data_IF_765049905037
#
_entry.id   IF_765049905037
#
_cell.length_a   1.000
_cell.length_b   1.000
_cell.length_c   1.000
_cell.angle_alpha   90.00
_cell.angle_beta   90.00
_cell.angle_gamma   90.00
#
_symmetry.space_group_name_H-M   'P 1'
#
loop_
_entity.id
_entity.type
_entity.pdbx_description
1 polymer ?
#
# COMPACT_ATOMS: atom_id res chain seq x y z
N UNK A 1 16.82 -2.13 -13.89
CA UNK A 1 16.58 -3.81 -14.60
C UNK A 1 15.41 -3.93 -13.73
N UNK A 2 14.34 -3.58 -14.09
CA UNK A 2 13.20 -4.71 -12.93
C UNK A 2 12.69 -6.00 -12.98
N UNK A 3 13.45 -6.63 -12.24
CA UNK A 3 13.06 -8.30 -12.22
C UNK A 3 11.91 -8.30 -11.67
N UNK A 4 11.28 -9.12 -12.53
CA UNK A 4 9.73 -9.59 -12.44
C UNK A 4 9.83 -10.53 -11.14
N UNK A 5 9.39 -10.00 -9.93
CA UNK A 5 9.76 -10.96 -8.90
C UNK A 5 8.56 -10.62 -7.60
N UNK A 6 8.26 -12.42 -6.98
CA UNK A 6 7.25 -12.38 -6.27
C UNK A 6 6.65 -11.64 -5.45
N UNK A 7 7.91 -10.52 -5.20
CA UNK A 7 7.67 -9.23 -3.81
C UNK A 7 7.69 -8.26 -4.76
N UNK A 8 7.76 -8.10 -5.96
CA UNK A 8 7.20 -6.53 -7.05
C UNK A 8 5.75 -6.98 -6.71
N UNK A 9 5.53 -8.34 -7.53
CA UNK A 9 3.60 -8.26 -7.71
C UNK A 9 3.06 -7.94 -6.50
N UNK A 10 3.48 -8.85 -4.97
CA UNK A 10 2.88 -8.41 -3.84
C UNK A 10 2.32 -6.80 -3.65
N UNK A 11 3.58 -6.57 -3.66
CA UNK A 11 3.88 -4.76 -3.50
C UNK A 11 2.85 -3.85 -4.55
N UNK A 12 2.82 -4.40 -5.71
CA UNK A 12 1.89 -3.95 -6.57
C UNK A 12 0.48 -4.00 -6.61
N UNK A 13 -0.14 -5.40 -6.42
CA UNK A 13 -1.20 -5.70 -5.61
C UNK A 13 -1.80 -5.29 -4.19
N UNK A 14 -0.52 -5.08 -3.23
CA UNK A 14 -1.09 -4.09 -2.31
C UNK A 14 -1.10 -2.62 -2.32
N UNK A 15 -0.28 -2.17 -3.11
CA UNK A 15 -0.58 -0.70 -3.56
C UNK A 15 -1.60 -0.22 -4.32
N UNK A 16 -1.97 -0.98 -4.98
CA UNK A 16 -3.02 -1.33 -6.44
C UNK A 16 -4.36 -1.04 -5.55
N UNK A 17 -4.62 -2.11 -4.70
CA UNK A 17 -5.94 -2.25 -3.62
C UNK A 17 -6.02 -1.02 -2.63
N UNK A 18 -4.75 -0.12 -2.09
CA UNK A 18 -4.62 0.68 -1.60
C UNK A 18 -4.99 2.43 -2.13
N UNK A 19 -4.81 2.36 -3.43
CA UNK A 19 -5.42 3.13 -4.12
C UNK A 19 -6.67 3.41 -5.02
N UNK A 20 -6.90 2.18 -5.01
CA UNK A 20 -8.59 1.85 -5.48
C UNK A 20 -9.52 2.69 -4.44
N UNK A 21 -9.25 1.79 -3.16
CA UNK A 21 -10.28 2.09 -1.70
C UNK A 21 -10.10 3.69 -1.71
N UNK A 22 -8.49 4.40 -1.91
CA UNK A 22 -8.29 5.50 -1.25
C UNK A 22 -9.40 6.58 -2.55
N UNK A 23 -9.13 6.34 -3.90
CA UNK A 23 -10.00 6.87 -4.93
C UNK A 23 -11.58 6.93 -4.36
N UNK A 24 -12.14 4.98 -4.34
CA UNK A 24 -14.08 5.07 -3.60
C UNK A 24 -13.65 5.78 -2.51
N UNK A 25 -12.88 6.25 -1.65
CA UNK A 25 -13.52 7.39 -0.64
C UNK A 25 -13.85 8.80 -0.94
N UNK A 26 -13.13 8.93 -1.91
CA UNK A 26 -13.11 10.59 -2.40
C UNK A 26 -14.85 10.55 -2.59
N UNK A 27 -15.61 9.76 -3.05
CA UNK A 27 -17.09 10.24 -3.64
C UNK A 27 -17.55 9.95 -1.90
N UNK A 28 -17.12 9.73 -0.74
CA UNK A 28 -17.75 9.97 0.22
C UNK A 28 -17.93 11.21 1.60
N UNK A 29 -18.17 10.52 2.54
CA UNK A 29 -18.08 12.26 3.53
C UNK A 29 -16.97 11.81 4.15
N UNK A 30 -15.95 11.13 3.60
CA UNK A 30 -14.73 10.81 4.25
C UNK A 30 -13.34 11.55 3.20
N UNK A 31 -13.48 12.25 2.28
CA UNK A 31 -12.82 13.18 1.06
C UNK A 31 -11.49 13.61 1.91
N UNK A 32 -11.58 14.10 2.94
CA UNK A 32 -9.83 14.41 3.25
C UNK A 32 -9.10 13.10 3.80
N UNK A 33 -9.04 12.04 3.84
CA UNK A 33 -8.70 10.78 4.34
C UNK A 33 -8.50 10.05 2.88
N UNK A 34 -9.57 9.89 2.24
CA UNK A 34 -9.26 9.72 0.91
C UNK A 34 -8.65 10.22 -0.10
N UNK A 35 -8.27 11.72 0.08
CA UNK A 35 -7.33 12.25 -0.66
C UNK A 35 -5.57 11.45 -0.05
N UNK A 36 -5.24 12.09 1.30
CA UNK A 36 -4.37 11.55 1.91
C UNK A 36 -3.75 10.11 1.40
N UNK A 37 -4.94 9.27 1.50
CA UNK A 37 -4.70 8.05 1.43
C UNK A 37 -4.54 7.25 -0.45
N UNK A 38 -5.57 8.02 -1.66
CA UNK A 38 -4.85 8.20 -2.63
C UNK A 38 -3.14 8.67 -3.19
N UNK A 39 -3.02 9.79 -2.46
CA UNK A 39 -1.48 10.66 -2.42
C UNK A 39 -0.34 9.60 -2.15
N UNK A 40 -0.88 9.01 -0.79
CA UNK A 40 0.52 8.37 -0.06
C UNK A 40 0.49 7.30 -1.06
N UNK A 41 -0.65 6.35 -1.50
CA UNK A 41 -0.82 4.98 -2.08
C UNK A 41 0.11 5.59 -3.47
N UNK A 42 -0.39 6.41 -4.56
CA UNK A 42 0.22 6.50 -5.18
C UNK A 42 1.86 6.68 -5.33
N UNK A 43 2.41 7.57 -4.66
CA UNK A 43 3.56 7.73 -3.98
C UNK A 43 4.29 6.40 -3.77
N UNK A 44 3.90 5.85 -2.89
CA UNK A 44 4.39 4.30 -3.01
C UNK A 44 4.56 3.30 -4.13
N UNK A 45 3.49 3.23 -4.92
CA UNK A 45 3.38 2.60 -6.71
C UNK A 45 4.29 3.53 -6.81
N UNK A 46 4.79 4.39 -7.02
CA UNK A 46 5.61 5.47 -8.47
C UNK A 46 7.16 5.21 -7.63
N UNK A 47 7.14 5.01 -6.15
CA UNK A 47 8.21 4.45 -5.43
C UNK A 47 9.48 2.92 -5.81
N UNK A 48 8.40 2.36 -6.11
CA UNK A 48 8.38 0.55 -7.08
C UNK A 48 9.37 0.99 -7.66
N UNK A 49 9.46 1.55 -8.49
CA UNK A 49 10.17 2.07 -10.03
C UNK A 49 11.09 3.29 -9.83
N UNK A 50 10.92 4.31 -9.34
CA UNK A 50 11.68 5.26 -9.41
C UNK A 50 12.64 5.67 -7.89
N UNK A 51 13.71 5.53 -7.89
CA UNK A 51 14.91 5.64 -6.53
C UNK A 51 15.04 6.70 -5.94
N UNK A 52 13.99 8.14 -7.00
CA UNK A 52 14.67 9.90 -6.73
C UNK A 52 13.60 9.54 -5.92
N UNK A 53 12.39 9.43 -5.68
CA UNK A 53 11.44 9.41 -3.98
C UNK A 53 12.01 9.55 -3.19
N UNK A 54 11.85 10.70 -2.29
CA UNK A 54 12.09 11.06 -1.02
C UNK A 54 11.40 10.02 0.31
N UNK A 55 12.22 9.50 1.47
CA UNK A 55 11.81 8.71 2.14
C UNK A 55 11.84 7.18 1.98
N UNK A 56 12.19 6.94 0.80
CA UNK A 56 12.28 5.39 0.32
C UNK A 56 10.67 4.82 0.27
N UNK A 57 10.98 3.31 -0.74
CA UNK A 57 9.70 2.47 -0.99
C UNK A 57 8.98 1.86 0.59
N UNK A 58 9.79 1.98 1.69
CA UNK A 58 9.39 1.09 2.42
C UNK A 58 9.03 2.05 3.66
N UNK A 59 9.06 3.52 3.57
CA UNK A 59 8.20 4.27 4.30
C UNK A 59 7.58 4.71 3.81
N UNK A 60 7.19 4.96 2.60
CA UNK A 60 5.74 4.98 1.64
C UNK A 60 4.79 3.63 2.17
N UNK A 61 5.32 2.74 2.08
CA UNK A 61 4.65 1.69 2.54
C UNK A 61 3.82 1.27 3.62
N UNK A 62 4.99 1.78 4.56
CA UNK A 62 4.50 2.02 6.36
C UNK A 62 3.36 3.34 6.39
N UNK A 63 3.81 4.64 6.01
CA UNK A 63 2.49 5.55 5.69
C UNK A 63 1.62 5.11 4.73
N UNK A 64 1.33 4.20 3.93
CA UNK A 64 -0.30 3.72 3.96
C UNK A 64 -0.56 2.69 4.18
N UNK A 65 0.20 1.45 4.99
CA UNK A 65 -0.28 1.46 5.88
C UNK A 65 -1.15 1.87 7.22
N UNK A 66 -0.48 3.07 7.95
CA UNK A 66 -1.16 3.92 9.07
C UNK A 66 -2.28 4.17 8.38
N UNK A 67 -2.09 5.13 6.94
CA UNK A 67 -3.42 6.09 6.25
C UNK A 67 -4.50 4.83 6.34
N UNK A 68 -4.14 3.43 5.91
CA UNK A 68 -5.44 2.62 5.60
C UNK A 68 -6.07 2.06 7.28
N UNK A 69 -5.20 1.81 7.80
CA UNK A 69 -5.66 1.74 9.32
C UNK A 69 -6.20 2.82 10.11
N UNK A 70 -6.31 4.30 9.84
CA UNK A 70 -6.58 5.25 10.04
C UNK A 70 -8.11 5.42 9.23
N UNK A 71 -7.98 5.53 8.12
CA UNK A 71 -9.55 5.22 6.67
C UNK A 71 -10.56 3.69 7.50
N UNK A 72 -9.63 2.46 7.69
CA UNK A 72 -10.78 1.64 8.40
C UNK A 72 -11.44 2.03 10.07
N UNK A 73 -11.30 2.71 10.82
CA UNK A 73 -11.03 3.14 11.89
C UNK A 73 -12.13 4.22 11.64
N UNK A 74 -11.87 5.29 10.82
CA UNK A 74 -12.88 6.63 10.70
C UNK A 74 -13.84 6.31 9.72
N UNK A 75 -13.72 5.34 8.63
CA UNK A 75 -14.81 5.15 7.57
C UNK A 75 -15.37 3.96 7.61
N UNK A 76 -17.09 3.93 7.48
CA UNK A 76 -17.68 3.02 7.32
C UNK A 76 -17.87 2.07 6.04
N UNK A 77 -17.98 3.04 4.91
CA UNK A 77 -18.51 2.06 3.74
C UNK A 77 -16.52 1.46 2.71
N UNK A 78 -16.55 0.40 2.52
CA UNK A 78 -15.62 -0.63 2.05
C UNK A 78 -14.63 -0.74 3.26
N UNK A 79 -15.08 -2.12 4.04
CA UNK A 79 -14.36 -2.64 4.87
C UNK A 79 -12.82 -3.46 4.24
N UNK A 80 -13.57 -4.12 3.11
CA UNK A 80 -13.14 -5.53 2.52
C UNK A 80 -12.11 -5.52 1.84
N UNK A 81 -11.66 -4.01 0.58
CA UNK A 81 -10.91 -3.01 -0.21
C UNK A 81 -9.41 -3.12 0.70
N UNK A 82 -9.89 -2.05 1.79
CA UNK A 82 -8.82 -1.92 2.76
C UNK A 82 -8.08 -3.07 3.50
N UNK A 83 -8.96 -3.74 4.02
CA UNK A 83 -7.92 -5.02 5.19
C UNK A 83 -7.43 -5.54 3.84
N UNK A 84 -8.06 -6.09 2.43
CA UNK A 84 -6.72 -6.76 1.44
C UNK A 84 -5.73 -6.46 1.57
N UNK A 85 -5.75 -4.58 1.10
CA UNK A 85 -4.62 -3.29 0.79
C UNK A 85 -4.32 -3.77 2.24
N UNK A 86 -4.21 -3.94 3.42
CA UNK A 86 -3.71 -3.39 4.50
C UNK A 86 -2.78 -5.21 4.38
N UNK A 87 -3.50 -6.32 4.56
CA UNK A 87 -3.03 -7.75 4.62
C UNK A 87 -1.83 -7.71 3.66
N UNK A 88 -2.02 -7.80 2.35
CA UNK A 88 -0.80 -7.83 1.50
C UNK A 88 0.32 -6.57 1.55
N UNK A 89 -0.11 -5.77 1.92
CA UNK A 89 0.96 -5.05 2.26
C UNK A 89 1.74 -4.90 3.20
N UNK A 90 1.39 -5.70 4.75
CA UNK A 90 1.88 -6.10 5.65
C UNK A 90 3.09 -7.28 5.68
N UNK A 91 2.22 -7.98 4.70
CA UNK A 91 3.07 -9.34 4.08
C UNK A 91 4.54 -9.14 3.39
N UNK A 92 4.15 -7.86 2.71
CA UNK A 92 5.34 -7.37 1.89
C UNK A 92 6.42 -6.94 2.74
N UNK A 93 5.81 -6.02 3.11
CA UNK A 93 7.06 -5.16 4.29
C UNK A 93 7.67 -6.89 5.22
N UNK A 94 6.71 -7.13 5.72
CA UNK A 94 7.76 -8.85 6.11
C UNK A 94 8.52 -9.49 5.50
N UNK A 95 8.22 -9.71 4.09
CA UNK A 95 9.11 -10.45 3.13
C UNK A 95 10.13 -9.46 2.73
N UNK A 96 9.95 -8.08 2.64
CA UNK A 96 11.14 -7.17 2.05
C UNK A 96 12.11 -7.33 3.00
N UNK A 97 12.07 -7.15 4.55
CA UNK A 97 12.44 -6.94 5.46
C UNK A 97 13.27 -8.60 5.83
N UNK A 98 12.81 -9.50 5.19
CA UNK A 98 13.17 -11.18 5.55
C UNK A 98 13.28 -11.31 6.86
N UNK A 99 12.19 -11.16 7.90
CA UNK A 99 11.50 -11.46 9.07
C UNK A 99 10.85 -13.19 8.80
N UNK A 100 10.47 -13.16 7.51
CA UNK A 100 10.01 -14.65 7.35
C UNK A 100 10.55 -14.56 5.93
N UNK A 101 11.63 -15.64 6.03
CA UNK A 101 11.97 -16.25 4.49
C UNK A 101 11.37 -17.22 4.32
N UNK A 102 10.72 -17.21 2.71
CA UNK A 102 9.67 -18.38 2.20
C UNK A 102 10.92 -18.66 0.90
N UNK A 103 11.36 -19.81 0.88
CA UNK A 103 12.02 -20.45 0.06
C UNK A 103 11.47 -20.16 -1.79
N UNK A 104 11.93 -19.32 -2.44
CA UNK A 104 11.40 -19.75 -3.99
C UNK A 104 10.25 -18.06 -4.28
N UNK A 105 10.44 -17.02 -2.88
CA UNK A 105 9.80 -15.96 -3.34
C UNK A 105 11.27 -15.27 -3.01
N UNK A 106 11.66 -14.54 -4.27
CA UNK A 106 12.73 -13.58 -4.29
C UNK A 106 12.26 -12.80 -4.83
#
# INVERSE_FOLDING_TARGET
MITFSWILLIALIGGILALVDGIRRLSGNSKLIGIIETVVAALFLVSLFLPGIPFGTLALAVATIIVLVIALVVGRRSRGIAIAALVVLVVWVVLVNHWIVIPGIR
#
